data_IF_524059174896
#
_entry.id   IF_524059174896
#
_cell.length_a   1.000
_cell.length_b   1.000
_cell.length_c   1.000
_cell.angle_alpha   90.00
_cell.angle_beta   90.00
_cell.angle_gamma   90.00
#
_symmetry.space_group_name_H-M   'P 1'
#
loop_
_entity.id
_entity.type
_entity.pdbx_description
1 polymer ?
#
# COMPACT_ATOMS: atom_id res chain seq x y z
N UNK A 1 15.20 -0.88 2.54
CA UNK A 1 14.99 -2.35 2.38
C UNK A 1 14.91 -3.00 1.02
N UNK A 2 14.20 -2.79 -0.44
CA UNK A 2 14.29 -2.97 -1.10
C UNK A 2 15.81 -2.71 -2.02
N UNK A 3 16.23 -2.20 -1.69
CA UNK A 3 17.90 -1.45 -2.08
C UNK A 3 17.82 -1.19 -3.37
N UNK A 4 16.89 -0.54 -4.08
CA UNK A 4 16.62 0.25 -5.20
C UNK A 4 17.41 1.52 -5.67
N UNK A 5 18.67 1.04 -6.70
CA UNK A 5 19.33 2.61 -6.96
C UNK A 5 18.56 3.32 -7.65
N UNK A 6 17.24 2.95 -8.66
CA UNK A 6 16.65 3.58 -9.76
C UNK A 6 14.82 3.88 -9.19
N UNK A 7 14.03 5.05 -9.15
CA UNK A 7 12.83 4.67 -8.79
C UNK A 7 12.04 6.00 -9.79
N UNK A 8 11.24 5.70 -10.39
CA UNK A 8 10.71 6.50 -11.08
C UNK A 8 11.37 7.31 -12.16
N UNK A 9 12.68 6.60 -12.63
CA UNK A 9 13.71 6.94 -13.67
C UNK A 9 14.38 8.10 -13.10
N UNK A 10 14.93 8.34 -11.63
CA UNK A 10 15.33 8.87 -10.56
C UNK A 10 16.35 8.51 -9.88
N UNK A 11 17.37 8.49 -9.53
CA UNK A 11 18.26 7.91 -8.20
C UNK A 11 17.44 7.93 -7.19
N UNK A 12 17.61 6.61 -6.53
CA UNK A 12 16.54 6.58 -5.05
C UNK A 12 17.28 7.58 -4.27
N UNK A 13 16.41 7.93 -2.82
CA UNK A 13 16.78 9.06 -1.93
C UNK A 13 18.26 8.71 -1.44
N UNK A 14 18.18 7.11 -1.42
CA UNK A 14 19.71 6.89 -0.34
C UNK A 14 20.69 7.20 -1.43
N UNK A 15 20.69 6.30 -2.69
CA UNK A 15 21.63 6.79 -3.34
C UNK A 15 22.33 8.04 -3.80
N UNK A 16 21.04 8.83 -3.62
CA UNK A 16 21.54 10.31 -3.90
C UNK A 16 21.88 11.38 -2.67
N UNK A 17 21.81 10.65 -1.36
CA UNK A 17 21.70 11.60 -0.12
C UNK A 17 22.41 11.35 0.97
N UNK A 18 22.64 9.14 0.34
CA UNK A 18 23.04 8.47 1.96
C UNK A 18 21.76 8.47 2.18
N UNK A 19 21.68 7.17 3.38
CA UNK A 19 21.53 5.67 4.03
C UNK A 19 20.51 6.46 4.95
N UNK A 20 21.36 7.65 5.54
CA UNK A 20 20.44 7.86 7.07
C UNK A 20 19.87 9.61 6.55
N UNK A 21 19.94 10.10 5.51
CA UNK A 21 19.50 11.05 4.83
C UNK A 21 18.44 10.46 4.71
N UNK A 22 18.01 8.78 4.04
CA UNK A 22 16.59 8.60 3.69
C UNK A 22 15.54 7.85 4.26
N UNK A 23 16.11 7.72 5.83
CA UNK A 23 15.55 7.15 6.77
C UNK A 23 15.18 7.96 7.50
N UNK A 24 15.98 9.18 8.05
CA UNK A 24 15.60 10.63 8.44
C UNK A 24 14.41 11.26 7.65
N UNK A 25 14.25 11.51 6.09
CA UNK A 25 13.59 12.03 5.68
C UNK A 25 11.75 11.00 5.47
N UNK A 26 12.51 10.04 5.64
CA UNK A 26 10.85 9.06 6.00
C UNK A 26 10.57 9.47 6.99
N UNK A 27 11.21 9.20 8.10
CA UNK A 27 10.48 9.21 9.89
C UNK A 27 9.65 10.66 9.21
N UNK A 28 10.29 11.69 9.12
CA UNK A 28 10.28 13.59 9.02
C UNK A 28 9.02 13.42 8.34
N UNK A 29 8.78 12.42 7.33
CA UNK A 29 7.75 12.42 6.71
C UNK A 29 6.49 12.09 6.57
N UNK A 30 6.68 11.05 7.63
CA UNK A 30 5.77 10.27 8.39
C UNK A 30 4.81 10.99 9.83
N UNK A 31 6.23 11.95 10.53
CA UNK A 31 5.79 12.43 11.33
C UNK A 31 5.10 13.97 11.23
N UNK A 32 5.64 14.59 10.63
CA UNK A 32 4.52 15.70 9.57
C UNK A 32 3.09 15.34 8.70
N UNK A 33 2.80 14.12 8.78
CA UNK A 33 1.40 13.88 8.53
C UNK A 33 0.60 13.79 10.05
N UNK A 34 1.30 13.68 11.16
CA UNK A 34 0.46 13.64 12.48
C UNK A 34 0.38 14.76 12.76
N UNK A 35 1.61 15.43 12.67
CA UNK A 35 1.59 16.99 12.83
C UNK A 35 0.65 18.10 12.27
N UNK A 36 0.33 17.36 10.90
CA UNK A 36 -0.85 18.72 10.26
C UNK A 36 -2.49 17.51 10.40
N UNK A 37 -2.44 16.84 11.10
CA UNK A 37 -3.76 16.42 11.70
C UNK A 37 -3.83 16.78 12.73
N UNK A 38 -3.07 16.97 13.60
CA UNK A 38 -2.92 17.73 15.07
C UNK A 38 -3.21 19.36 15.09
N UNK A 39 -2.76 19.77 13.86
CA UNK A 39 -2.44 21.15 13.85
C UNK A 39 -3.93 21.82 14.13
N UNK A 40 -3.56 22.69 15.25
CA UNK A 40 -4.42 23.69 16.02
C UNK A 40 -5.11 24.84 15.13
N UNK A 41 -4.73 25.08 13.75
CA UNK A 41 -5.05 25.71 12.68
C UNK A 41 -6.36 24.71 11.71
N UNK A 42 -5.93 23.41 11.74
CA UNK A 42 -6.67 22.65 11.22
C UNK A 42 -7.92 22.53 11.69
N UNK A 43 -9.30 23.58 10.99
CA UNK A 43 -10.73 23.96 11.42
C UNK A 43 -11.42 22.63 10.98
N UNK A 44 -10.87 21.47 12.03
CA UNK A 44 -11.94 20.62 11.93
C UNK A 44 -11.92 20.10 13.67
N UNK A 45 -13.51 19.70 13.52
CA UNK A 45 -13.85 19.11 15.07
C UNK A 45 -12.65 18.08 15.50
N UNK A 46 -12.55 17.99 17.09
CA UNK A 46 -11.44 17.04 17.81
C UNK A 46 -11.90 15.60 17.47
N UNK A 47 -12.98 15.29 17.61
CA UNK A 47 -13.18 13.94 17.45
C UNK A 47 -13.02 13.31 16.33
N UNK A 48 -13.16 13.77 15.15
CA UNK A 48 -12.60 14.02 13.69
C UNK A 48 -11.04 13.94 13.50
N UNK A 49 -10.06 14.58 14.05
CA UNK A 49 -8.92 14.50 14.24
C UNK A 49 -8.07 13.31 14.88
N UNK A 50 -8.83 13.58 15.72
CA UNK A 50 -8.51 11.94 16.43
C UNK A 50 -8.71 10.73 16.17
N UNK A 51 -10.00 10.73 15.35
CA UNK A 51 -9.95 9.28 14.56
C UNK A 51 -9.21 9.30 13.33
N UNK A 52 -8.71 10.36 12.98
CA UNK A 52 -7.63 10.37 11.45
C UNK A 52 -6.80 10.33 11.86
N UNK A 53 -6.10 10.37 13.18
CA UNK A 53 -5.10 10.39 13.48
C UNK A 53 -4.97 8.67 13.91
N UNK A 54 -5.63 8.34 14.38
CA UNK A 54 -6.04 6.56 15.17
C UNK A 54 -5.87 5.88 13.58
N UNK A 55 -6.55 6.67 12.28
CA UNK A 55 -6.66 5.58 11.56
C UNK A 55 -5.12 5.17 10.55
N UNK A 56 -4.76 6.73 10.46
CA UNK A 56 -3.25 6.67 9.64
C UNK A 56 -2.40 5.53 10.46
N UNK A 57 -2.39 5.57 12.16
CA UNK A 57 -1.19 5.59 12.89
C UNK A 57 -1.53 3.91 12.34
N UNK A 58 -2.48 3.24 12.39
CA UNK A 58 -2.99 1.48 12.32
C UNK A 58 -2.95 1.71 10.90
N UNK A 59 -2.88 2.52 9.58
CA UNK A 59 -2.45 2.36 8.82
C UNK A 59 -0.75 2.12 8.59
N UNK A 60 -0.01 3.12 9.39
CA UNK A 60 1.44 3.14 9.17
C UNK A 60 1.71 2.17 9.71
N UNK A 61 1.90 1.38 11.13
CA UNK A 61 2.56 1.05 12.15
C UNK A 61 2.72 -0.60 11.83
N UNK A 62 2.56 -1.27 13.43
CA UNK A 62 2.49 -3.17 12.77
C UNK A 62 1.19 -2.90 12.72
N UNK A 63 -0.11 -2.85 12.71
CA UNK A 63 -1.21 -3.22 11.94
C UNK A 63 -0.97 -3.31 10.27
N UNK A 64 -0.49 -2.18 9.90
CA UNK A 64 -0.50 -1.47 8.87
C UNK A 64 1.21 -2.16 8.13
N UNK A 65 1.26 -0.64 7.31
CA UNK A 65 2.40 -1.07 6.53
C UNK A 65 3.93 -1.49 7.07
N UNK A 66 3.99 -1.23 8.42
CA UNK A 66 5.51 -1.65 8.89
C UNK A 66 5.18 -2.95 8.89
N UNK A 67 3.76 -3.21 9.76
CA UNK A 67 4.03 -4.86 9.91
C UNK A 67 3.59 -5.89 8.64
N UNK A 68 3.16 -5.11 7.61
CA UNK A 68 3.03 -5.73 5.78
C UNK A 68 4.49 -5.98 5.26
N UNK A 69 5.40 -5.16 5.91
CA UNK A 69 6.47 -5.20 5.59
C UNK A 69 7.55 -6.55 5.99
N UNK A 70 7.23 -6.37 7.61
CA UNK A 70 8.40 -7.37 8.27
C UNK A 70 7.44 -8.77 7.70
N UNK A 71 6.29 -8.75 7.51
CA UNK A 71 6.15 -10.01 6.58
C UNK A 71 6.50 -10.12 5.41
N UNK A 72 6.70 -9.38 4.37
CA UNK A 72 7.03 -9.34 2.72
C UNK A 72 9.05 -10.26 3.08
N UNK A 73 9.89 -9.15 3.87
CA UNK A 73 10.81 -9.77 4.46
C UNK A 73 10.66 -11.14 5.00
N UNK A 74 9.87 -11.60 5.40
CA UNK A 74 9.94 -13.06 6.76
C UNK A 74 9.53 -14.20 5.52
N UNK A 75 8.74 -13.54 4.58
CA UNK A 75 8.50 -14.88 3.65
C UNK A 75 9.41 -14.91 2.48
N UNK A 76 10.35 -13.95 2.15
CA UNK A 76 11.57 -14.45 1.18
C UNK A 76 12.31 -16.11 1.36
N UNK A 77 12.56 -16.65 0.43
CA UNK A 77 12.75 -18.05 0.45
C UNK A 77 11.84 -18.69 0.99
N UNK A 78 10.68 -18.66 1.12
CA UNK A 78 9.64 -19.63 2.22
C UNK A 78 8.02 -20.20 1.23
N UNK A 79 7.82 -20.95 1.14
CA UNK A 79 6.61 -21.05 1.01
C UNK A 79 5.65 -21.05 1.64
N UNK A 80 4.63 -20.22 1.21
CA UNK A 80 3.48 -19.15 1.81
C UNK A 80 2.38 -18.89 1.12
N UNK A 81 1.31 -19.38 1.84
CA UNK A 81 -0.24 -19.78 1.51
C UNK A 81 -0.56 -18.39 0.81
N UNK A 82 -1.32 -18.72 -0.30
CA UNK A 82 -2.18 -17.56 -0.66
C UNK A 82 -3.02 -16.18 0.43
N UNK A 83 -3.57 -16.99 1.21
CA UNK A 83 -4.28 -16.11 1.88
C UNK A 83 -3.00 -14.66 3.12
N UNK A 84 -1.68 -15.75 3.22
CA UNK A 84 -1.24 -15.12 3.98
C UNK A 84 -0.23 -14.36 2.87
N UNK A 85 0.05 -14.18 1.57
CA UNK A 85 0.08 -13.47 0.96
C UNK A 85 -0.81 -12.09 0.72
N UNK A 86 -1.58 -12.29 0.38
CA UNK A 86 -3.21 -11.22 0.54
C UNK A 86 -3.23 -10.42 1.46
N UNK A 87 -3.15 -11.16 2.72
CA UNK A 87 -2.92 -10.37 4.25
C UNK A 87 -1.64 -9.95 3.91
N UNK A 88 -0.31 -9.91 3.95
CA UNK A 88 1.02 -9.57 3.96
C UNK A 88 0.18 -8.16 2.81
N UNK A 89 0.40 -7.78 1.91
CA UNK A 89 -0.16 -7.49 0.62
C UNK A 89 -1.07 -5.95 0.95
N UNK A 90 -2.06 -6.49 1.47
CA UNK A 90 -3.35 -5.50 2.50
C UNK A 90 -2.70 -4.61 3.61
N UNK A 91 -2.01 -5.79 3.97
CA UNK A 91 -1.35 -4.53 5.06
C UNK A 91 -0.03 -3.73 4.34
N UNK A 92 0.66 -4.67 3.91
CA UNK A 92 1.87 -3.35 3.33
C UNK A 92 1.06 -2.33 2.11
N UNK A 93 0.43 -2.62 1.45
CA UNK A 93 0.04 -1.49 0.36
C UNK A 93 -1.86 -0.84 0.80
N UNK A 94 -2.64 -2.06 1.10
CA UNK A 94 -3.56 -2.23 0.96
C UNK A 94 -4.09 -1.08 2.09
N UNK A 95 -4.09 -0.77 3.16
CA UNK A 95 -3.89 -0.05 4.62
C UNK A 95 -4.46 1.68 4.14
N UNK A 96 -2.68 1.90 3.63
CA UNK A 96 -2.74 3.01 3.63
C UNK A 96 -3.76 3.88 2.42
N UNK A 97 -4.27 3.11 1.38
CA UNK A 97 -5.01 2.87 0.42
C UNK A 97 -6.24 3.28 0.92
N UNK A 98 -6.96 2.21 1.60
CA UNK A 98 -8.39 2.77 3.01
C UNK A 98 -8.44 3.31 3.53
N UNK A 99 -7.03 4.30 4.52
CA UNK A 99 -6.99 5.50 4.84
C UNK A 99 -7.65 6.54 3.93
N UNK A 100 -6.90 6.29 2.59
CA UNK A 100 -6.70 7.45 1.73
C UNK A 100 -8.17 7.83 1.03
N UNK A 101 -9.12 6.16 1.09
CA UNK A 101 -10.38 6.48 1.01
C UNK A 101 -11.55 7.09 1.97
N UNK A 102 -11.21 6.27 3.33
CA UNK A 102 -12.09 6.95 4.20
C UNK A 102 -12.35 8.15 4.32
N UNK A 103 -10.43 8.70 4.55
CA UNK A 103 -10.32 10.28 5.13
C UNK A 103 -11.90 11.20 4.71
N UNK A 104 -12.00 11.19 3.45
CA UNK A 104 -13.18 12.48 3.08
C UNK A 104 -14.16 12.38 3.72
N UNK A 105 -14.69 10.78 3.76
CA UNK A 105 -15.63 10.45 4.39
C UNK A 105 -15.65 10.57 5.78
N UNK A 106 -14.52 10.69 6.45
CA UNK A 106 -14.52 10.87 7.69
C UNK A 106 -14.72 12.43 8.38
N UNK A 107 -13.60 13.11 6.88
CA UNK A 107 -14.29 14.87 7.73
C UNK A 107 -15.61 15.30 6.96
N UNK A 108 -16.21 14.79 6.50
CA UNK A 108 -17.83 14.66 5.89
C UNK A 108 -18.68 14.16 6.61
N UNK A 109 -18.33 13.70 8.25
CA UNK A 109 -18.67 13.28 9.35
C UNK A 109 -20.03 12.13 8.56
N UNK A 110 -19.53 11.14 7.36
CA UNK A 110 -20.57 9.76 7.13
C UNK A 110 -20.58 8.80 8.24
N UNK A 111 -21.60 8.04 7.66
CA UNK A 111 -22.39 7.03 8.72
C UNK A 111 -21.01 5.96 8.29
N UNK A 112 -20.95 5.01 9.30
CA UNK A 112 -19.85 4.24 9.86
C UNK A 112 -20.09 3.22 8.81
N UNK A 113 -21.33 2.40 8.18
CA UNK A 113 -21.13 1.58 7.00
C UNK A 113 -20.53 2.49 5.54
N UNK A 114 -21.04 4.03 5.26
CA UNK A 114 -20.32 4.16 3.91
C UNK A 114 -18.97 4.39 4.31
N UNK A 115 -18.05 4.72 5.43
CA UNK A 115 -16.74 4.66 5.52
C UNK A 115 -16.18 3.28 5.76
N UNK A 116 -16.96 2.51 6.12
CA UNK A 116 -16.23 0.88 6.40
C UNK A 116 -16.09 0.51 4.71
N UNK A 117 -17.37 0.61 3.97
CA UNK A 117 -17.34 0.51 2.43
C UNK A 117 -16.30 1.04 1.69
N UNK A 118 -15.94 2.66 1.62
CA UNK A 118 -14.70 2.73 1.02
C UNK A 118 -13.55 2.81 1.67
N UNK A 119 -13.39 1.88 2.99
CA UNK A 119 -12.24 1.59 3.63
C UNK A 119 -11.98 -0.05 2.60
N UNK A 120 -12.51 -0.51 2.47
CA UNK A 120 -13.11 -2.03 1.80
C UNK A 120 -12.79 -1.89 0.28
N UNK A 121 -13.24 -0.55 -0.04
CA UNK A 121 -12.56 -0.44 -1.82
C UNK A 121 -11.55 -0.33 -1.83
N UNK A 122 -10.95 0.94 -0.86
CA UNK A 122 -9.53 1.62 -0.64
C UNK A 122 -8.05 -0.28 -0.43
N UNK A 123 -8.92 -0.74 0.11
CA UNK A 123 -7.97 -1.82 0.56
C UNK A 123 -7.88 -2.81 -0.89
N UNK A 124 -8.65 -3.15 -1.72
CA UNK A 124 -9.08 -4.26 -2.80
C UNK A 124 -7.81 -2.69 -4.07
N UNK A 125 -8.44 -1.73 -3.93
CA UNK A 125 -7.50 -0.78 -5.05
C UNK A 125 -6.31 -0.87 -4.42
N UNK A 126 -5.82 -1.09 -2.92
CA UNK A 126 -4.58 -1.45 -2.85
C UNK A 126 -3.66 -2.31 -3.45
N UNK A 127 -4.74 -3.48 -3.31
CA UNK A 127 -4.03 -4.78 -3.09
C UNK A 127 -3.89 -5.28 -4.81
N UNK A 128 -5.04 -4.82 -5.59
CA UNK A 128 -4.76 -4.41 -7.30
C UNK A 128 -3.74 -3.92 -7.47
N UNK A 129 -3.06 -2.66 -6.86
CA UNK A 129 -2.12 -1.82 -7.23
C UNK A 129 -0.91 -3.12 -7.03
N UNK A 130 -0.86 -3.70 -6.05
CA UNK A 130 0.26 -5.09 -5.43
C UNK A 130 0.79 -5.84 -6.94
N UNK A 131 -0.97 -6.84 -7.30
CA UNK A 131 -0.63 -7.35 -8.25
C UNK A 131 -0.48 -6.75 -10.07
N UNK A 132 -0.27 -5.22 -9.91
CA UNK A 132 -0.05 -4.61 -11.53
C UNK A 132 1.45 -4.51 -10.98
N UNK A 133 2.07 -4.07 -9.76
CA UNK A 133 3.08 -3.96 -9.46
C UNK A 133 3.96 -5.22 -9.74
N UNK A 134 2.99 -6.13 -9.40
CA UNK A 134 4.28 -8.23 -9.46
C UNK A 134 4.29 -8.00 -10.81
N UNK A 135 2.83 -8.05 -11.69
CA UNK A 135 2.91 -8.09 -13.01
C UNK A 135 4.13 -7.38 -13.66
N UNK A 136 3.98 -6.14 -13.36
CA UNK A 136 5.33 -5.27 -14.26
C UNK A 136 6.52 -6.13 -13.66
N UNK A 137 6.66 -6.17 -12.78
CA UNK A 137 8.04 -6.58 -12.34
C UNK A 137 8.63 -7.84 -12.81
N UNK A 138 7.28 -8.68 -13.38
CA UNK A 138 7.53 -10.40 -13.86
C UNK A 138 7.64 -9.95 -15.25
N UNK A 139 7.55 -9.04 -15.98
CA UNK A 139 7.07 -8.69 -17.80
C UNK A 139 7.62 -7.54 -18.06
N UNK A 140 7.84 -6.49 -17.09
CA UNK A 140 7.90 -5.24 -17.37
C UNK A 140 9.50 -5.38 -17.92
N UNK A 141 9.32 -3.66 -18.79
CA UNK A 141 10.09 -3.16 -19.20
C UNK A 141 10.95 -2.20 -18.56
N UNK A 142 12.07 -2.30 -17.87
CA UNK A 142 13.00 -1.35 -16.83
C UNK A 142 12.50 -0.27 -17.31
N UNK A 143 12.76 0.40 -18.61
CA UNK A 143 12.77 1.94 -19.42
C UNK A 143 11.31 2.28 -18.64
N UNK A 144 10.26 1.85 -19.34
CA UNK A 144 8.73 1.81 -19.10
C UNK A 144 8.41 2.01 -17.96
N UNK A 145 8.76 1.02 -16.76
CA UNK A 145 8.65 0.93 -15.42
C UNK A 145 9.64 1.98 -14.15
N UNK A 146 10.42 2.71 -15.24
CA UNK A 146 11.41 3.67 -14.52
C UNK A 146 11.80 3.08 -13.27
N UNK A 147 12.11 1.82 -13.42
CA UNK A 147 13.13 0.73 -12.37
C UNK A 147 13.13 -0.34 -12.56
N UNK A 148 13.98 -1.15 -11.81
CA UNK A 148 14.72 -2.51 -12.50
C UNK A 148 13.65 -3.21 -12.10
N UNK A 149 13.64 -4.05 -12.82
CA UNK A 149 12.49 -5.20 -12.94
C UNK A 149 12.79 -6.42 -13.11
N UNK A 150 12.52 -7.89 -12.70
CA UNK A 150 12.30 -9.38 -12.24
C UNK A 150 13.38 -9.61 -10.92
N UNK A 151 12.79 -8.49 -9.58
CA UNK A 151 14.00 -8.11 -8.69
C UNK A 151 12.77 -9.70 -8.00
N UNK A 152 11.92 -8.94 -7.91
CA UNK A 152 10.89 -10.36 -6.90
C UNK A 152 11.48 -11.85 -6.83
N UNK A 153 11.54 -12.46 -8.28
CA UNK A 153 12.23 -13.75 -8.34
C UNK A 153 13.43 -13.76 -7.64
N UNK A 154 14.55 -12.56 -7.88
CA UNK A 154 16.09 -12.62 -7.47
C UNK A 154 15.92 -12.72 -6.28
N UNK A 155 15.21 -12.12 -5.15
CA UNK A 155 15.10 -11.88 -3.83
C UNK A 155 13.97 -13.30 -3.49
N UNK A 156 13.21 -14.13 -3.96
CA UNK A 156 12.71 -15.23 -3.09
C UNK A 156 11.29 -14.55 -2.64
N UNK A 157 10.81 -13.68 -3.24
CA UNK A 157 9.59 -13.23 -2.49
C UNK A 157 8.68 -13.88 -2.72
N UNK A 158 7.66 -13.88 -1.85
CA UNK A 158 6.78 -14.72 -2.00
C UNK A 158 5.37 -13.89 -2.53
N UNK A 159 5.04 -14.05 -3.74
CA UNK A 159 4.15 -12.80 -4.62
C UNK A 159 2.68 -13.81 -4.60
N UNK A 160 1.70 -13.56 -5.07
CA UNK A 160 1.01 -14.11 -6.14
C UNK A 160 1.84 -14.48 -7.67
N UNK A 161 2.24 -13.72 -8.20
CA UNK A 161 2.69 -14.72 -9.21
C UNK A 161 3.57 -15.55 -9.41
N UNK A 162 4.18 -15.60 -8.18
CA UNK A 162 4.95 -16.77 -7.83
C UNK A 162 4.21 -18.18 -7.19
N UNK A 163 3.01 -17.48 -6.16
CA UNK A 163 2.48 -18.73 -6.61
C UNK A 163 1.72 -19.72 -7.24
N UNK A 164 0.67 -18.50 -8.04
CA UNK A 164 -0.48 -18.63 -9.07
C UNK A 164 0.11 -18.58 -10.54
N UNK A 165 1.26 -18.03 -11.09
CA UNK A 165 1.96 -18.06 -12.55
C UNK A 165 1.22 -16.98 -12.74
N UNK A 166 1.45 -16.71 -14.01
CA UNK A 166 1.51 -15.07 -14.36
C UNK A 166 -0.01 -14.41 -15.02
N UNK A 167 -0.88 -15.95 -16.03
CA UNK A 167 -1.89 -15.90 -16.58
C UNK A 167 -3.09 -15.84 -15.25
N UNK A 168 -3.20 -16.76 -13.85
CA UNK A 168 -3.49 -16.74 -13.17
C UNK A 168 -3.70 -15.72 -12.13
N UNK A 169 -2.99 -15.11 -12.12
CA UNK A 169 -2.55 -13.58 -11.47
C UNK A 169 -2.72 -12.40 -12.32
N UNK A 170 -2.76 -12.29 -13.68
CA UNK A 170 -4.36 -11.97 -14.51
C UNK A 170 -5.70 -11.68 -14.21
N UNK A 171 -5.57 -13.16 -14.29
CA UNK A 171 -7.65 -13.33 -13.96
C UNK A 171 -8.01 -13.00 -12.06
N UNK A 172 -6.91 -12.97 -11.60
CA UNK A 172 -7.51 -12.38 -10.38
C UNK A 172 -7.98 -11.25 -10.05
N UNK A 173 -6.52 -10.12 -10.82
CA UNK A 173 -6.40 -8.82 -11.10
C UNK A 173 -8.15 -8.72 -11.71
N UNK A 174 -8.23 -9.14 -12.60
CA UNK A 174 -9.74 -8.58 -13.38
C UNK A 174 -10.83 -9.31 -12.60
N UNK A 175 -10.94 -9.70 -11.58
CA UNK A 175 -11.69 -10.14 -10.59
C UNK A 175 -11.61 -9.13 -9.30
N UNK A 176 -10.49 -8.67 -9.72
CA UNK A 176 -10.55 -7.65 -8.29
C UNK A 176 -11.01 -5.81 -9.19
N UNK A 177 -10.81 -5.95 -10.38
CA UNK A 177 -11.49 -4.51 -10.94
C UNK A 177 -12.85 -4.77 -11.10
N UNK A 178 -13.27 -5.70 -11.27
CA UNK A 178 -14.93 -6.13 -11.36
C UNK A 178 -15.58 -6.16 -9.96
N UNK A 179 -14.64 -6.50 -8.71
CA UNK A 179 -15.22 -6.70 -7.44
C UNK A 179 -15.40 -4.81 -7.29
N UNK A 180 -14.30 -3.94 -7.47
CA UNK A 180 -14.37 -2.53 -7.02
C UNK A 180 -15.00 -2.09 -7.98
N UNK A 181 -15.69 -1.83 -8.82
CA UNK A 181 -16.44 -1.48 -10.02
C UNK A 181 -17.71 -1.94 -9.35
N UNK A 182 -18.09 -2.79 -8.90
CA UNK A 182 -19.24 -3.40 -8.33
C UNK A 182 -19.78 -2.87 -7.07
N UNK A 183 -18.31 -2.56 -6.13
CA UNK A 183 -18.58 -1.64 -5.04
C UNK A 183 -18.91 -0.22 -4.47
N UNK A 184 -18.31 0.08 -6.16
CA UNK A 184 -18.45 1.85 -6.50
C UNK A 184 -20.45 2.07 -6.75
N UNK A 185 -20.79 1.08 -7.90
CA UNK A 185 -22.13 1.14 -8.22
C UNK A 185 -23.26 1.25 -7.29
N UNK A 186 -22.89 0.55 -6.50
CA UNK A 186 -24.36 0.02 -5.41
C UNK A 186 -24.36 2.03 -4.63
N UNK A 187 -24.32 2.76 -4.81
CA UNK A 187 -24.81 3.85 -4.34
C UNK A 187 -25.63 5.12 -6.14
N UNK A 188 -25.54 4.97 -7.23
CA UNK A 188 -25.83 5.39 -8.15
C UNK A 188 -27.80 5.10 -8.47
#
# INVERSE_FOLDING_TARGET
>A
MDNDDIRRGKPSTHIKYGESTAVLAGNSLLTMAFEILSHKDLNIHDNVKINLINKISESSGHLGIAGGQYLDLSFEHKKVSKKKIINMEIKKTGKLFSFCCAAPLILKKKDKKEIKRFEDIGSDIGLLFQVADDLIDFKGNSLVAGKKTGKDKKKGKATLISLLGYKNTIKYGNKLIIKIKNKLKKNG
#
